data_IF_957638488657
#
_entry.id   IF_957638488657
#
_cell.length_a   1.000
_cell.length_b   1.000
_cell.length_c   1.000
_cell.angle_alpha   90.00
_cell.angle_beta   90.00
_cell.angle_gamma   90.00
#
_symmetry.space_group_name_H-M   'P 1'
#
loop_
_entity.id
_entity.type
_entity.pdbx_description
1 polymer ?
#
# COMPACT_ATOMS: atom_id res chain seq x y z
N UNK A 1 27.05 1.25 -17.81
CA UNK A 1 26.32 0.47 -18.45
C UNK A 1 24.99 1.36 -18.14
N UNK A 2 24.26 1.73 -19.10
CA UNK A 2 22.69 1.92 -19.08
C UNK A 2 21.74 1.23 -18.77
N UNK A 3 22.00 0.00 -17.92
CA UNK A 3 20.83 -0.72 -17.84
C UNK A 3 20.02 -0.04 -16.82
N UNK A 4 18.83 -0.11 -16.39
CA UNK A 4 17.57 0.37 -15.75
C UNK A 4 17.22 1.37 -15.90
N UNK A 5 16.16 1.71 -15.09
CA UNK A 5 15.23 2.92 -15.48
C UNK A 5 15.25 4.22 -14.01
N UNK A 6 14.96 5.59 -14.62
CA UNK A 6 15.01 6.51 -13.85
C UNK A 6 13.53 7.33 -13.44
N UNK A 7 12.53 6.74 -12.64
CA UNK A 7 11.55 7.46 -12.44
C UNK A 7 11.20 8.50 -11.40
N UNK A 8 10.82 9.80 -11.97
CA UNK A 8 10.19 10.53 -11.08
C UNK A 8 9.06 9.95 -10.69
N UNK A 9 8.55 10.28 -9.26
CA UNK A 9 6.99 10.08 -8.75
C UNK A 9 7.06 11.03 -7.81
N UNK A 10 5.27 11.98 -7.55
CA UNK A 10 5.32 13.27 -6.87
C UNK A 10 3.85 13.02 -6.41
N UNK A 11 3.30 13.90 -5.35
CA UNK A 11 1.97 13.99 -4.61
C UNK A 11 1.95 14.88 -4.02
N UNK A 12 0.89 15.32 -3.67
CA UNK A 12 -0.01 16.43 -2.82
C UNK A 12 0.38 15.71 -1.56
N UNK A 13 0.17 14.41 -0.78
CA UNK A 13 0.42 13.48 0.05
C UNK A 13 0.87 12.35 -0.30
N UNK A 14 1.65 11.30 0.70
CA UNK A 14 1.70 10.03 0.81
C UNK A 14 2.05 9.44 2.38
N UNK A 15 1.95 8.26 2.39
CA UNK A 15 1.75 7.22 3.52
C UNK A 15 2.47 6.24 3.73
N UNK A 16 3.72 6.45 3.80
CA UNK A 16 4.22 4.50 4.16
C UNK A 16 4.14 4.28 5.33
N UNK A 17 3.33 3.49 5.65
CA UNK A 17 3.08 3.14 7.39
C UNK A 17 4.04 2.60 8.18
N UNK A 18 4.83 2.73 8.77
CA UNK A 18 5.34 1.73 10.06
C UNK A 18 4.73 0.96 10.43
N UNK A 19 4.94 -0.24 10.25
CA UNK A 19 4.48 -1.66 10.53
C UNK A 19 3.96 -1.45 12.41
N UNK A 20 4.42 -0.78 13.13
CA UNK A 20 4.36 -0.83 14.63
C UNK A 20 3.21 0.00 14.87
N UNK A 21 2.77 0.94 14.07
CA UNK A 21 1.81 1.98 14.70
C UNK A 21 0.54 1.56 13.64
N UNK A 22 0.00 1.09 14.13
CA UNK A 22 -1.35 0.33 12.84
C UNK A 22 -2.37 0.63 13.22
N UNK A 23 -2.45 1.37 14.41
CA UNK A 23 -3.72 1.89 15.22
C UNK A 23 -4.08 3.29 14.67
N UNK A 24 -2.73 4.01 15.32
CA UNK A 24 -2.74 5.82 14.60
C UNK A 24 -1.85 5.18 13.83
N UNK A 25 -1.68 5.64 12.57
CA UNK A 25 -0.96 4.98 10.85
C UNK A 25 0.21 6.07 11.28
N UNK A 26 1.40 5.81 11.07
CA UNK A 26 2.50 6.76 11.07
C UNK A 26 2.97 6.76 10.09
N UNK A 27 3.55 7.56 8.97
CA UNK A 27 4.57 7.51 7.84
C UNK A 27 5.68 7.06 8.07
N UNK A 28 6.29 6.83 7.12
CA UNK A 28 8.04 6.55 7.32
C UNK A 28 8.39 8.02 6.46
N UNK A 29 9.40 8.49 7.01
CA UNK A 29 9.96 10.06 6.67
C UNK A 29 10.20 10.19 5.29
N UNK A 30 10.27 8.50 4.49
CA UNK A 30 11.10 8.82 3.45
C UNK A 30 9.95 7.63 2.48
N UNK A 31 9.86 7.58 1.16
CA UNK A 31 9.41 6.07 0.20
C UNK A 31 10.52 5.29 0.58
N UNK A 32 9.44 4.09 1.09
CA UNK A 32 9.93 2.23 1.24
C UNK A 32 10.62 1.86 -0.12
N UNK A 33 11.68 0.82 -0.30
CA UNK A 33 11.60 0.30 -1.34
C UNK A 33 10.65 -0.14 -1.51
N UNK A 34 9.93 -1.28 -0.96
CA UNK A 34 8.77 -1.71 -1.22
C UNK A 34 7.34 -1.46 -1.78
N UNK A 35 7.18 -0.02 -1.59
CA UNK A 35 6.36 1.36 -1.73
C UNK A 35 6.78 1.85 -3.04
N UNK A 36 8.22 1.90 -3.54
CA UNK A 36 8.83 2.28 -4.94
C UNK A 36 9.02 0.95 -5.89
N UNK A 37 8.85 -0.31 -5.15
CA UNK A 37 8.84 -1.40 -6.32
C UNK A 37 7.24 -1.23 -6.64
N UNK A 38 6.58 -1.31 -5.64
CA UNK A 38 4.74 -1.47 -5.96
C UNK A 38 4.39 -0.08 -6.83
N UNK A 39 4.98 0.65 -6.91
CA UNK A 39 4.94 1.90 -7.99
C UNK A 39 5.45 1.45 -9.72
N UNK A 40 6.64 0.96 -9.49
CA UNK A 40 6.86 0.33 -10.56
C UNK A 40 6.25 -0.95 -11.28
N UNK A 41 5.48 -1.41 -10.25
CA UNK A 41 5.05 -3.31 -10.40
C UNK A 41 3.55 -2.25 -11.45
N UNK A 42 2.96 -1.12 -10.93
CA UNK A 42 2.13 -0.73 -11.49
C UNK A 42 1.60 -0.10 -12.43
N UNK A 43 3.03 0.29 -13.21
CA UNK A 43 3.05 0.98 -14.55
C UNK A 43 3.29 -0.32 -15.09
N UNK A 44 4.15 -1.39 -14.77
CA UNK A 44 4.28 -2.34 -15.67
C UNK A 44 5.15 -3.72 -14.58
N UNK A 45 4.28 -4.55 -15.18
CA UNK A 45 4.93 -6.01 -14.01
C UNK A 45 4.51 -7.26 -14.87
N UNK A 46 4.80 -8.21 -14.88
CA UNK A 46 4.42 -9.65 -15.65
C UNK A 46 5.84 -10.70 -14.75
N UNK A 47 5.49 -12.12 -14.39
CA UNK A 47 5.26 -12.69 -13.48
C UNK A 47 6.90 -13.36 -13.80
N UNK A 48 7.57 -12.80 -15.12
CA UNK A 48 8.79 -13.55 -15.56
C UNK A 48 9.75 -11.86 -14.71
N UNK A 49 8.97 -11.12 -14.08
CA UNK A 49 9.97 -10.23 -13.98
C UNK A 49 9.90 -9.64 -12.21
N UNK A 50 11.17 -9.24 -12.10
CA UNK A 50 10.79 -8.67 -10.23
C UNK A 50 12.22 -7.25 -11.18
N UNK A 51 11.11 -6.40 -10.48
CA UNK A 51 11.89 -4.72 -10.30
C UNK A 51 12.69 -4.98 -9.32
N UNK A 52 13.98 -4.65 -8.94
CA UNK A 52 14.85 -3.87 -8.11
C UNK A 52 14.77 -3.01 -7.87
N UNK A 53 14.81 -2.22 -7.06
CA UNK A 53 15.07 -0.65 -6.71
C UNK A 53 16.76 -0.79 -6.12
N UNK A 54 17.17 -0.03 -6.67
CA UNK A 54 19.14 0.12 -6.52
C UNK A 54 18.72 1.75 -5.69
N UNK A 55 18.22 3.01 -6.12
CA UNK A 55 18.50 4.39 -5.05
C UNK A 55 17.22 4.77 -5.36
N UNK A 56 16.66 5.64 -3.96
CA UNK A 56 15.73 6.71 -4.27
C UNK A 56 16.50 7.94 -3.71
N UNK A 57 16.31 8.82 -4.41
CA UNK A 57 16.38 10.42 -3.92
C UNK A 57 15.12 11.12 -3.46
N UNK A 58 16.27 11.35 -2.13
CA UNK A 58 14.43 13.10 -1.85
C UNK A 58 14.75 13.77 -2.79
N UNK A 59 13.43 14.35 -2.94
CA UNK A 59 13.63 15.75 -3.86
C UNK A 59 13.23 16.92 -3.42
N UNK A 60 12.09 16.66 -2.50
CA UNK A 60 11.56 17.83 -1.59
C UNK A 60 12.04 17.51 -0.01
N UNK A 61 11.66 18.29 0.59
CA UNK A 61 12.21 18.56 2.17
C UNK A 61 10.89 17.40 2.82
N UNK A 62 11.11 17.07 3.81
CA UNK A 62 10.14 15.94 4.54
C UNK A 62 9.46 16.93 5.18
N UNK A 63 8.10 16.68 5.22
CA UNK A 63 7.41 18.14 5.78
C UNK A 63 5.77 16.62 5.87
N UNK A 64 5.34 16.89 7.49
CA UNK A 64 3.97 16.29 7.73
C UNK A 64 3.28 17.18 8.00
N UNK A 65 1.88 16.74 7.82
CA UNK A 65 0.55 16.69 7.84
C UNK A 65 -0.45 15.94 8.68
N UNK A 66 -1.29 16.45 9.46
CA UNK A 66 -2.23 15.24 10.13
C UNK A 66 -3.70 15.37 9.14
N UNK A 67 -4.09 14.20 9.02
CA UNK A 67 -5.39 13.92 8.89
C UNK A 67 -6.38 12.81 9.23
N UNK A 68 -7.21 13.02 9.52
CA UNK A 68 -8.63 12.43 10.32
C UNK A 68 -9.31 12.19 10.07
N UNK A 69 -9.52 10.62 9.70
CA UNK A 69 -10.50 10.03 8.68
C UNK A 69 -11.69 9.08 9.98
N UNK A 70 -12.93 9.22 9.08
CA UNK A 70 -13.91 8.20 9.64
C UNK A 70 -13.88 6.86 8.74
N UNK A 71 -13.12 5.58 9.45
CA UNK A 71 -13.16 4.53 8.87
C UNK A 71 -13.84 3.40 9.71
N UNK A 72 -14.48 2.45 9.17
CA UNK A 72 -14.81 1.18 9.33
C UNK A 72 -14.19 0.60 10.64
N UNK A 73 -14.66 0.13 11.88
CA UNK A 73 -13.53 -0.29 12.94
C UNK A 73 -13.08 -2.08 12.33
N UNK A 74 -14.23 -2.71 11.56
CA UNK A 74 -13.76 -3.71 11.78
C UNK A 74 -14.30 -4.67 10.45
N UNK A 75 -14.19 -5.94 9.95
CA UNK A 75 -14.58 -7.03 9.03
C UNK A 75 -15.56 -7.72 9.79
N UNK A 76 -16.44 -8.04 8.79
CA UNK A 76 -17.40 -9.36 9.34
C UNK A 76 -16.40 -10.69 9.41
N UNK A 77 -16.77 -11.39 10.74
CA UNK A 77 -16.12 -12.64 10.60
C UNK A 77 -16.31 -13.94 9.29
N UNK A 78 -15.81 -14.55 9.31
CA UNK A 78 -15.78 -15.69 8.38
C UNK A 78 -16.33 -16.82 9.08
N UNK A 79 -16.03 -17.06 10.36
CA UNK A 79 -16.92 -17.75 11.12
C UNK A 79 -18.34 -17.24 11.37
N UNK A 80 -19.36 -18.09 11.70
CA UNK A 80 -20.50 -17.15 11.75
C UNK A 80 -21.18 -16.55 10.38
N UNK A 81 -21.44 -15.48 10.16
CA UNK A 81 -22.37 -15.11 9.68
C UNK A 81 -21.67 -15.04 8.36
N UNK A 82 -20.77 -14.76 7.38
CA UNK A 82 -20.42 -15.16 5.91
C UNK A 82 -20.52 -16.58 6.02
N UNK A 83 -20.15 -17.76 7.23
CA UNK A 83 -20.32 -19.29 6.58
C UNK A 83 -21.94 -19.65 6.38
N UNK A 84 -23.20 -19.12 7.34
CA UNK A 84 -24.20 -18.94 6.81
C UNK A 84 -25.03 -18.59 5.82
N UNK A 85 -24.53 -17.69 5.65
CA UNK A 85 -24.38 -16.78 4.08
C UNK A 85 -24.02 -17.89 2.78
N UNK A 86 -23.46 -18.45 2.85
CA UNK A 86 -22.52 -19.09 1.70
C UNK A 86 -23.46 -20.50 1.89
N UNK A 87 -24.07 -20.80 2.90
CA UNK A 87 -24.93 -22.36 2.97
C UNK A 87 -26.74 -21.71 2.75
N UNK A 88 -26.80 -20.54 2.00
CA UNK A 88 -28.28 -20.09 2.02
C UNK A 88 -28.87 -19.78 2.64
N UNK A 89 -28.46 -19.76 4.50
CA UNK A 89 -29.25 -19.45 5.17
C UNK A 89 -29.36 -18.04 5.14
N UNK A 90 -30.65 -17.20 5.84
CA UNK A 90 -31.55 -15.70 5.49
C UNK A 90 -30.02 -14.77 6.90
N UNK A 91 -29.16 -14.52 6.77
CA UNK A 91 -28.25 -14.17 7.19
C UNK A 91 -27.89 -12.40 6.74
N UNK A 92 -28.06 -11.70 7.67
CA UNK A 92 -28.10 -10.15 7.12
C UNK A 92 -25.75 -9.95 6.87
N UNK A 93 -25.44 -10.05 6.02
CA UNK A 93 -24.18 -10.03 5.77
C UNK A 93 -23.85 -7.83 5.54
N UNK A 94 -23.89 -7.47 6.52
CA UNK A 94 -23.68 -6.10 6.47
C UNK A 94 -22.89 -5.57 7.80
N UNK A 95 -22.20 -4.29 7.26
CA UNK A 95 -21.54 -3.39 8.18
C UNK A 95 -22.67 -2.32 8.45
N UNK A 96 -23.62 -1.82 9.23
CA UNK A 96 -23.97 -0.65 9.91
C UNK A 96 -23.04 0.40 10.03
N UNK A 97 -22.40 1.07 9.15
CA UNK A 97 -21.41 2.32 9.32
C UNK A 97 -22.21 3.32 10.57
N UNK A 98 -22.79 3.28 10.80
CA UNK A 98 -23.42 4.23 12.15
C UNK A 98 -22.80 3.57 13.85
N UNK A 99 -22.51 2.43 13.59
CA UNK A 99 -22.63 1.43 15.41
C UNK A 99 -20.85 1.20 14.84
N UNK A 100 -20.35 0.72 13.36
CA UNK A 100 -18.79 0.41 13.33
C UNK A 100 -17.91 1.78 12.64
N UNK A 101 -18.60 2.61 13.04
CA UNK A 101 -17.55 4.35 12.46
C UNK A 101 -16.65 4.13 13.68
N UNK A 102 -15.32 4.39 13.35
CA UNK A 102 -14.34 4.71 13.74
C UNK A 102 -13.11 5.54 13.50
N UNK A 103 -13.24 6.94 14.02
CA UNK A 103 -12.35 7.85 13.67
C UNK A 103 -10.52 7.66 13.26
N UNK A 104 -10.03 7.70 12.51
CA UNK A 104 -8.38 7.79 13.07
C UNK A 104 -7.29 8.64 12.48
N UNK A 105 -6.63 8.63 13.25
CA UNK A 105 -5.50 10.11 12.86
C UNK A 105 -4.32 9.31 12.50
N UNK A 106 -4.19 10.35 10.96
CA UNK A 106 -3.11 9.17 10.49
C UNK A 106 -2.09 10.63 10.39
N UNK A 107 -0.71 10.39 10.33
CA UNK A 107 0.26 10.78 10.49
C UNK A 107 0.60 11.56 9.15
N UNK A 108 0.62 11.95 8.07
CA UNK A 108 1.18 11.46 6.53
C UNK A 108 2.15 12.73 6.35
N UNK A 109 2.75 12.64 5.39
CA UNK A 109 3.61 13.36 4.51
C UNK A 109 2.68 14.24 3.48
N UNK A 110 3.14 15.78 3.53
CA UNK A 110 3.02 16.63 2.36
C UNK A 110 3.77 16.92 0.99
N UNK A 111 3.54 17.40 -0.13
CA UNK A 111 4.14 17.99 -0.51
C UNK A 111 5.36 16.71 -1.25
N UNK A 112 5.30 15.46 -1.80
CA UNK A 112 6.73 14.92 -1.64
C UNK A 112 7.18 14.74 -3.45
N UNK A 113 8.08 14.38 -3.20
CA UNK A 113 8.90 14.12 -4.58
C UNK A 113 10.12 13.41 -4.43
N UNK A 114 10.06 12.18 -5.14
CA UNK A 114 10.87 11.22 -5.14
C UNK A 114 11.84 10.83 -6.45
N UNK A 115 12.73 10.49 -6.65
CA UNK A 115 13.37 9.56 -8.08
C UNK A 115 13.92 8.46 -7.43
N UNK A 116 13.38 8.06 -8.24
CA UNK A 116 13.65 6.30 -8.01
C UNK A 116 14.41 5.53 -9.06
N UNK A 117 15.45 4.94 -8.81
CA UNK A 117 16.62 4.12 -9.43
C UNK A 117 16.37 2.83 -9.60
N UNK A 118 15.98 1.95 -10.85
CA UNK A 118 15.85 0.54 -10.60
C UNK A 118 16.09 -0.07 -11.68
N UNK A 119 15.97 -1.40 -12.26
CA UNK A 119 16.70 -2.28 -12.61
C UNK A 119 15.55 -3.82 -12.74
N UNK A 120 15.37 -4.12 -13.78
CA UNK A 120 14.47 -5.35 -13.86
C UNK A 120 15.33 -6.84 -13.97
N UNK A 121 14.95 -7.68 -13.09
CA UNK A 121 15.39 -8.83 -13.35
C UNK A 121 14.60 -9.92 -13.64
N UNK A 122 15.01 -10.91 -14.72
CA UNK A 122 14.14 -11.56 -15.32
C UNK A 122 14.38 -12.92 -14.53
N UNK A 123 13.53 -13.36 -14.14
CA UNK A 123 12.64 -14.85 -13.26
C UNK A 123 12.62 -15.57 -14.39
N UNK A 124 12.99 -17.11 -14.34
CA UNK A 124 11.98 -18.39 -14.99
C UNK A 124 10.57 -18.19 -14.11
N UNK A 125 9.79 -18.10 -15.02
CA UNK A 125 8.52 -18.17 -14.48
C UNK A 125 8.12 -19.69 -14.77
N UNK A 126 7.93 -20.32 -13.30
CA UNK A 126 7.85 -21.46 -13.08
C UNK A 126 6.73 -21.68 -12.26
N UNK A 127 5.16 -21.70 -13.63
CA UNK A 127 3.74 -21.39 -13.42
C UNK A 127 3.16 -22.25 -12.33
N UNK A 128 2.24 -22.18 -12.11
CA UNK A 128 2.00 -23.35 -11.23
C UNK A 128 1.86 -25.19 -11.57
N UNK A 129 2.63 -25.35 -10.71
CA UNK A 129 2.82 -26.83 -11.02
C UNK A 129 1.36 -27.45 -11.03
N UNK A 130 0.70 -27.99 -12.01
CA UNK A 130 -0.79 -28.96 -12.02
C UNK A 130 -0.79 -30.00 -11.26
#
# INVERSE_FOLDING_TARGET
MAYGVKLLVWGDFASFNRPEMKVERVTYDVITPSAARGILEAIYWKPEMRWVVDRLRVLNPIRFTHVRRNEIKGVIPVKGAISAAMKGEPVEVGIAVEENRQQRAAMIMRDVRYGIEAHVEVRKYEGPED
#
